data_IF_602408824600
#
_entry.id   IF_602408824600
#
_cell.length_a   1.000
_cell.length_b   1.000
_cell.length_c   1.000
_cell.angle_alpha   90.00
_cell.angle_beta   90.00
_cell.angle_gamma   90.00
#
_symmetry.space_group_name_H-M   'P 1'
#
loop_
_entity.id
_entity.type
_entity.pdbx_description
1 polymer ?
#
# COMPACT_ATOMS: atom_id res chain seq x y z
N UNK A 1 -7.28 13.26 -22.94
CA UNK A 1 -6.77 12.38 -24.15
C UNK A 1 -7.55 11.04 -23.49
N UNK A 2 -8.31 9.90 -24.14
CA UNK A 2 -8.56 8.60 -24.25
C UNK A 2 -7.66 8.22 -24.67
N UNK A 3 -6.53 7.89 -24.51
CA UNK A 3 -5.35 7.19 -24.77
C UNK A 3 -6.21 5.67 -25.25
N UNK A 4 -6.75 5.17 -26.18
CA UNK A 4 -7.19 3.90 -26.44
C UNK A 4 -6.26 2.74 -27.19
N UNK A 5 -5.62 2.60 -25.95
CA UNK A 5 -4.48 1.29 -26.36
C UNK A 5 -5.31 -0.14 -26.99
N UNK A 6 -5.17 -0.67 -27.77
CA UNK A 6 -5.72 -1.39 -28.44
C UNK A 6 -5.63 -2.49 -27.23
N UNK A 7 -6.03 -4.03 -28.12
CA UNK A 7 -6.25 -5.15 -27.06
C UNK A 7 -4.54 -5.24 -27.50
N UNK A 8 -4.09 -6.30 -26.22
CA UNK A 8 -2.83 -7.43 -26.30
C UNK A 8 -1.78 -6.37 -26.58
N UNK A 9 -1.42 -5.03 -26.05
CA UNK A 9 -0.50 -4.03 -26.38
C UNK A 9 0.69 -4.06 -25.70
N UNK A 10 0.61 -4.19 -23.95
CA UNK A 10 1.48 -3.95 -23.26
C UNK A 10 1.62 -5.42 -22.47
N UNK A 11 3.29 -5.73 -22.52
CA UNK A 11 3.91 -7.22 -21.79
C UNK A 11 3.94 -6.91 -20.07
N UNK A 12 3.80 -5.97 -20.08
CA UNK A 12 3.69 -5.74 -18.79
C UNK A 12 2.96 -4.17 -18.57
N UNK A 13 2.10 -4.06 -17.29
CA UNK A 13 1.91 -2.95 -16.50
C UNK A 13 2.01 -3.02 -15.14
N UNK A 14 2.31 -1.86 -14.51
CA UNK A 14 2.88 -1.51 -13.01
C UNK A 14 1.74 -0.96 -12.29
N UNK A 15 1.29 -0.94 -11.29
CA UNK A 15 0.59 -0.45 -10.23
C UNK A 15 1.01 -0.12 -8.78
N UNK A 16 1.77 1.60 -8.70
CA UNK A 16 2.71 1.06 -7.12
C UNK A 16 1.69 2.23 -6.31
N UNK A 17 1.03 1.57 -5.41
CA UNK A 17 0.64 2.61 -4.50
C UNK A 17 -1.16 3.38 -5.36
N UNK A 18 -1.63 2.56 -6.26
CA UNK A 18 -2.38 3.36 -7.43
C UNK A 18 -3.71 2.70 -7.35
N UNK A 19 -3.94 1.75 -7.03
CA UNK A 19 -5.27 1.19 -7.17
C UNK A 19 -6.75 1.86 -5.83
N UNK A 20 -5.85 1.71 -4.90
CA UNK A 20 -6.54 2.05 -3.90
C UNK A 20 -7.42 3.81 -4.06
N UNK A 21 -6.63 4.62 -4.63
CA UNK A 21 -7.06 6.17 -4.99
C UNK A 21 -8.01 6.42 -6.27
N UNK A 22 -8.16 5.08 -6.87
CA UNK A 22 -9.17 5.17 -7.80
C UNK A 22 -10.50 4.93 -7.71
N UNK A 23 -11.86 6.01 -8.43
CA UNK A 23 -13.09 5.77 -7.97
C UNK A 23 -13.69 4.33 -8.71
N UNK A 24 -13.06 4.23 -9.46
CA UNK A 24 -13.88 2.98 -10.29
C UNK A 24 -12.46 1.41 -10.78
N UNK A 25 -11.96 0.81 -9.25
CA UNK A 25 -10.44 0.58 -9.27
C UNK A 25 -11.01 -0.89 -10.01
N UNK A 26 -12.41 -1.71 -10.18
CA UNK A 26 -12.65 -2.68 -10.64
C UNK A 26 -12.97 -2.59 -12.50
N UNK A 27 -13.28 -1.73 -13.13
CA UNK A 27 -12.86 -1.32 -14.41
C UNK A 27 -11.88 -1.14 -14.83
N UNK A 28 -11.03 -0.18 -13.90
CA UNK A 28 -9.56 -0.15 -14.10
C UNK A 28 -8.93 -1.62 -14.03
N UNK A 29 -9.37 -2.64 -13.48
CA UNK A 29 -8.33 -3.92 -13.51
C UNK A 29 -9.15 -4.38 -14.60
N UNK A 30 -10.42 -4.36 -15.40
CA UNK A 30 -11.05 -5.29 -16.44
C UNK A 30 -10.46 -4.52 -17.47
N UNK A 31 -9.67 -3.40 -17.66
CA UNK A 31 -9.10 -2.85 -18.91
C UNK A 31 -7.56 -3.10 -18.95
N UNK A 32 -6.98 -3.43 -18.14
CA UNK A 32 -5.83 -3.77 -17.67
C UNK A 32 -5.82 -5.47 -18.38
N UNK A 33 -6.73 -5.59 -18.11
CA UNK A 33 -6.48 -7.31 -18.38
C UNK A 33 -6.71 -7.80 -19.53
N UNK A 34 -7.66 -6.45 -20.60
CA UNK A 34 -7.74 -6.81 -21.99
C UNK A 34 -6.62 -6.33 -22.57
N UNK A 35 -5.61 -5.01 -22.24
CA UNK A 35 -4.63 -4.69 -22.66
C UNK A 35 -3.51 -5.24 -22.58
N UNK A 36 -3.36 -5.79 -21.97
CA UNK A 36 -2.25 -6.86 -21.43
C UNK A 36 -2.37 -8.28 -22.55
N UNK A 37 -1.08 -8.50 -23.40
CA UNK A 37 -0.66 -9.65 -24.01
C UNK A 37 -0.97 -10.86 -23.01
N UNK A 38 -1.00 -12.04 -23.71
CA UNK A 38 -1.42 -13.04 -23.36
C UNK A 38 -0.20 -13.57 -22.71
N UNK A 39 0.29 -13.95 -22.11
CA UNK A 39 1.47 -14.50 -21.13
C UNK A 39 1.99 -12.88 -20.12
N UNK A 40 1.52 -11.73 -20.38
CA UNK A 40 1.87 -10.20 -19.95
C UNK A 40 1.33 -10.54 -18.21
N UNK A 41 1.96 -9.47 -17.61
CA UNK A 41 2.72 -9.75 -16.38
C UNK A 41 1.79 -8.10 -16.25
N UNK A 42 1.08 -8.06 -14.66
CA UNK A 42 0.58 -7.18 -14.00
C UNK A 42 1.20 -7.19 -12.69
N UNK A 43 1.57 -6.23 -12.13
CA UNK A 43 2.26 -5.82 -11.08
C UNK A 43 2.17 -5.06 -9.47
N UNK A 44 1.37 -5.34 -8.95
CA UNK A 44 0.64 -4.27 -7.86
C UNK A 44 1.04 -4.08 -6.60
N UNK A 45 1.06 -3.07 -6.49
CA UNK A 45 1.60 -2.61 -4.69
C UNK A 45 0.42 -1.86 -3.95
N UNK A 46 0.30 -2.64 -2.93
CA UNK A 46 -0.77 -1.44 -2.06
C UNK A 46 -0.95 -2.20 -0.60
N UNK A 47 -1.93 -0.90 -0.08
CA UNK A 47 -1.94 -1.65 1.55
C UNK A 47 -2.79 -2.57 1.86
N UNK A 48 -2.37 -3.70 2.46
CA UNK A 48 -2.94 -4.83 3.25
C UNK A 48 -4.05 -4.72 4.32
N UNK A 49 -5.60 -4.87 3.46
CA UNK A 49 -6.40 -4.63 4.82
C UNK A 49 -6.38 -5.73 6.12
N UNK A 50 -5.79 -6.87 5.83
CA UNK A 50 -5.73 -8.15 6.36
C UNK A 50 -4.55 -7.99 7.60
N UNK A 51 -3.90 -6.88 7.01
CA UNK A 51 -2.17 -6.86 7.79
C UNK A 51 -2.78 -7.12 9.13
N UNK A 52 -1.72 -6.98 10.40
CA UNK A 52 -1.58 -6.96 12.06
C UNK A 52 -1.88 -5.70 11.80
N UNK A 53 -1.13 -4.63 11.22
CA UNK A 53 -1.13 -3.30 11.48
C UNK A 53 -2.57 -2.60 11.29
N UNK A 54 -3.27 -3.46 10.58
CA UNK A 54 -4.55 -2.17 10.02
C UNK A 54 -5.33 -2.69 11.28
N UNK A 55 -5.44 -4.20 11.56
CA UNK A 55 -5.99 -5.04 12.43
C UNK A 55 -5.83 -3.84 14.10
N UNK A 56 -4.31 -3.89 14.87
CA UNK A 56 -4.40 -3.45 15.68
C UNK A 56 -4.62 -1.70 15.61
N UNK A 57 -3.85 -0.92 14.23
CA UNK A 57 -4.01 0.27 14.55
C UNK A 57 -5.72 0.78 14.14
N UNK A 58 -6.54 0.25 13.71
CA UNK A 58 -7.69 0.55 12.84
C UNK A 58 -7.72 1.91 12.65
N UNK A 59 -8.64 2.71 12.93
CA UNK A 59 -8.65 4.59 12.38
C UNK A 59 -7.31 5.36 12.44
N UNK A 60 -6.37 4.47 13.25
CA UNK A 60 -5.25 4.74 13.28
C UNK A 60 -3.79 4.70 12.39
N UNK A 61 -4.35 3.22 12.03
CA UNK A 61 -3.36 3.01 10.63
C UNK A 61 -3.17 3.96 9.45
N UNK A 62 -1.94 4.11 9.81
CA UNK A 62 -1.34 4.61 8.42
C UNK A 62 -1.71 4.77 7.18
N UNK A 63 -2.15 3.43 6.68
CA UNK A 63 -1.98 3.30 5.50
C UNK A 63 -3.72 3.34 4.90
N UNK A 64 -4.66 3.85 6.46
CA UNK A 64 -5.78 4.45 6.46
C UNK A 64 -6.43 5.55 5.10
N UNK A 65 -5.83 6.49 5.23
CA UNK A 65 -5.29 7.80 4.75
C UNK A 65 -6.74 8.46 4.09
N UNK A 66 -7.68 8.44 4.58
CA UNK A 66 -8.99 9.17 4.70
C UNK A 66 -8.48 10.47 3.95
N UNK A 67 -9.00 10.96 3.05
CA UNK A 67 -10.07 10.62 2.23
C UNK A 67 -9.19 10.06 0.63
N UNK A 68 -8.01 9.57 0.62
CA UNK A 68 -7.33 9.76 -0.42
C UNK A 68 -7.23 8.35 -0.92
N UNK A 69 -7.20 7.20 -0.03
CA UNK A 69 -7.78 5.82 -0.20
C UNK A 69 -9.17 5.88 -0.15
N UNK A 70 -9.61 5.01 -1.27
CA UNK A 70 -11.03 4.79 -1.59
C UNK A 70 -11.62 3.54 -1.25
N UNK A 71 -10.49 2.63 -1.44
CA UNK A 71 -10.63 1.33 -1.68
C UNK A 71 -9.61 0.60 -0.84
N UNK A 72 -9.79 -0.46 -0.55
CA UNK A 72 -8.99 -1.49 0.60
C UNK A 72 -9.31 -2.74 0.10
N UNK A 73 -8.22 -4.06 -0.31
CA UNK A 73 -8.20 -5.35 -0.50
C UNK A 73 -7.31 -5.96 0.47
N UNK A 74 -7.77 -7.19 0.60
CA UNK A 74 -7.26 -8.52 1.22
C UNK A 74 -6.68 -9.01 -0.02
N UNK A 75 -5.87 -10.10 0.26
CA UNK A 75 -5.01 -10.80 -0.80
C UNK A 75 -5.46 -11.45 -1.51
N UNK A 76 -6.59 -12.53 -1.19
CA UNK A 76 -7.30 -13.18 -1.21
C UNK A 76 -8.85 -12.99 -2.34
N UNK A 77 -8.92 -11.72 -1.26
CA UNK A 77 -10.53 -10.52 -2.47
C UNK A 77 -9.54 -10.64 -3.52
N UNK A 78 -8.55 -9.93 -3.46
CA UNK A 78 -8.12 -9.42 -4.95
C UNK A 78 -7.35 -10.20 -5.92
N UNK A 79 -7.04 -11.66 -5.86
CA UNK A 79 -6.74 -12.64 -6.64
C UNK A 79 -8.10 -13.29 -6.99
N UNK A 80 -9.31 -12.85 -6.14
CA UNK A 80 -10.73 -13.53 -6.95
C UNK A 80 -11.13 -12.82 -7.87
N UNK A 81 -10.67 -11.30 -7.48
CA UNK A 81 -11.34 -10.22 -8.31
C UNK A 81 -10.15 -10.49 -10.00
N UNK A 82 -8.94 -10.64 -9.67
CA UNK A 82 -7.96 -10.49 -10.93
C UNK A 82 -8.27 -11.88 -12.24
N UNK A 83 -8.50 -13.38 -11.24
CA UNK A 83 -8.73 -14.47 -12.10
C UNK A 83 -9.92 -14.35 -12.60
N UNK A 84 -10.63 -13.11 -12.19
CA UNK A 84 -12.27 -13.15 -13.07
C UNK A 84 -12.03 -12.19 -14.56
N UNK A 85 -11.06 -11.87 -14.53
CA UNK A 85 -10.52 -10.73 -15.48
C UNK A 85 -9.10 -11.63 -16.38
N UNK A 86 -9.17 -13.43 -15.94
CA UNK A 86 -8.12 -13.60 -16.50
C UNK A 86 -7.00 -13.42 -16.33
N UNK A 87 -6.26 -13.34 -15.17
CA UNK A 87 -5.07 -13.52 -14.29
C UNK A 87 -4.80 -14.16 -13.76
N UNK A 88 -3.80 -14.67 -13.55
CA UNK A 88 -3.70 -15.68 -12.45
C UNK A 88 -2.49 -15.26 -11.72
N UNK A 89 -2.37 -15.38 -10.51
CA UNK A 89 -1.41 -15.49 -9.04
C UNK A 89 0.05 -15.92 -9.24
N UNK A 90 1.08 -15.20 -9.81
CA UNK A 90 2.27 -15.47 -9.83
C UNK A 90 3.16 -15.90 -8.32
N UNK A 91 3.23 -14.24 -7.75
CA UNK A 91 3.82 -14.17 -6.44
C UNK A 91 3.25 -13.41 -5.47
N UNK A 92 3.14 -13.19 -4.09
CA UNK A 92 2.84 -12.61 -3.26
C UNK A 92 3.76 -11.93 -2.36
N UNK A 93 4.26 -10.91 -2.20
CA UNK A 93 5.57 -10.23 -0.72
C UNK A 93 4.54 -9.27 -0.14
N UNK A 94 4.64 -9.71 1.24
CA UNK A 94 4.25 -9.03 2.28
C UNK A 94 5.58 -8.35 2.80
N UNK A 95 6.24 -7.54 2.34
CA UNK A 95 7.34 -7.24 3.14
C UNK A 95 7.82 -5.98 2.20
N UNK A 96 7.82 -4.73 3.05
CA UNK A 96 8.26 -3.68 2.40
C UNK A 96 9.13 -3.00 3.40
N UNK A 97 10.61 -3.11 3.27
CA UNK A 97 11.52 -1.77 3.96
C UNK A 97 11.22 -0.58 4.36
N UNK A 98 10.74 0.00 3.10
CA UNK A 98 10.04 1.41 3.27
C UNK A 98 8.70 1.83 3.95
N UNK A 99 7.97 0.71 3.19
CA UNK A 99 6.33 1.14 4.46
C UNK A 99 6.23 0.55 5.21
N UNK A 100 6.80 -0.72 5.59
CA UNK A 100 5.75 -1.66 6.80
C UNK A 100 6.70 -0.92 8.22
N UNK A 101 7.56 -1.28 8.30
CA UNK A 101 8.35 -0.47 9.12
C UNK A 101 7.88 1.06 9.64
N UNK A 102 7.76 2.14 8.90
CA UNK A 102 7.49 3.16 8.78
C UNK A 102 5.73 3.92 9.55
N UNK A 103 5.20 2.33 8.82
CA UNK A 103 3.34 2.18 9.09
C UNK A 103 3.33 2.17 9.97
N UNK A 104 4.06 1.18 10.76
CA UNK A 104 3.72 1.00 12.39
C UNK A 104 4.23 2.03 13.13
N UNK A 105 5.43 2.96 12.96
CA UNK A 105 6.15 3.89 13.60
C UNK A 105 5.03 4.60 13.54
N UNK A 106 4.60 5.18 12.29
CA UNK A 106 3.45 6.36 12.22
C UNK A 106 2.23 5.99 12.89
N UNK A 107 1.45 4.70 12.96
CA UNK A 107 0.55 4.95 13.43
C UNK A 107 0.67 4.82 14.93
N UNK A 108 1.61 4.38 15.40
CA UNK A 108 1.77 4.12 16.94
C UNK A 108 1.76 5.25 17.44
N UNK A 109 2.16 6.74 16.69
CA UNK A 109 2.77 8.24 16.20
C UNK A 109 1.00 8.95 16.69
N UNK A 110 0.54 8.01 15.51
CA UNK A 110 -1.16 8.65 15.22
C UNK A 110 -1.80 8.55 16.81
N UNK A 111 -1.90 7.37 17.04
CA UNK A 111 -2.52 6.77 18.68
C UNK A 111 -1.91 7.63 19.64
N UNK A 112 -0.62 8.64 20.08
CA UNK A 112 -0.26 9.18 20.68
C UNK A 112 -0.39 10.75 20.56
N UNK A 113 -0.10 11.04 19.55
CA UNK A 113 -1.06 12.14 18.77
C UNK A 113 -2.55 12.57 18.52
N UNK A 114 -2.44 14.49 18.78
CA UNK A 114 -3.99 14.69 18.39
C UNK A 114 -4.29 14.51 16.76
N UNK A 115 -3.28 15.32 16.13
CA UNK A 115 -3.38 15.13 14.46
C UNK A 115 -2.23 13.81 13.94
N UNK A 116 -3.14 12.99 13.39
CA UNK A 116 -2.72 12.15 12.68
C UNK A 116 -1.43 12.81 11.66
N UNK A 117 -0.80 11.53 11.42
CA UNK A 117 0.79 11.66 10.53
C UNK A 117 1.82 12.74 9.86
N UNK A 118 1.83 13.53 11.23
CA UNK A 118 2.48 14.81 11.41
C UNK A 118 3.85 14.62 10.87
N UNK A 119 4.68 13.50 11.23
CA UNK A 119 6.08 13.03 10.96
C UNK A 119 5.76 12.93 9.36
N UNK A 120 4.82 11.76 9.16
CA UNK A 120 4.72 12.02 7.54
C UNK A 120 5.17 13.39 6.64
N UNK A 121 4.24 13.83 7.37
CA UNK A 121 4.02 15.16 6.37
C UNK A 121 5.03 15.97 6.44
N UNK A 122 5.71 15.97 7.84
CA UNK A 122 7.30 16.51 7.33
C UNK A 122 8.09 16.01 6.87
N UNK A 123 8.30 14.96 7.39
CA UNK A 123 8.92 14.42 5.91
C UNK A 123 9.27 14.81 4.78
N UNK A 124 7.95 14.44 4.02
CA UNK A 124 7.25 15.34 2.90
C UNK A 124 7.79 16.80 2.19
N UNK A 125 8.27 17.50 3.66
CA UNK A 125 7.94 18.83 3.62
C UNK A 125 6.89 19.61 3.79
N UNK A 126 6.32 19.05 4.20
CA UNK A 126 4.87 19.99 4.69
C UNK A 126 4.68 20.34 5.84
N UNK A 127 5.61 21.54 6.21
CA UNK A 127 5.97 22.10 7.23
C UNK A 127 4.47 22.82 8.09
N UNK A 128 4.03 23.41 7.14
CA UNK A 128 2.42 23.77 7.70
C UNK A 128 1.54 23.09 7.75
N UNK A 129 1.42 21.70 7.73
CA UNK A 129 0.69 20.28 8.80
C UNK A 129 1.21 20.23 10.00
N UNK A 130 2.42 20.91 10.09
CA UNK A 130 2.70 20.41 11.54
C UNK A 130 3.35 21.77 12.56
N UNK A 131 2.40 22.91 12.22
CA UNK A 131 2.89 24.07 12.85
C UNK A 131 1.92 24.45 13.88
N UNK A 132 1.31 23.33 14.40
CA UNK A 132 0.47 23.29 16.14
C UNK A 132 1.48 22.47 16.84
N UNK A 133 2.63 21.89 16.48
CA UNK A 133 4.01 20.90 17.13
C UNK A 133 5.09 21.59 17.29
N UNK A 134 5.22 21.71 18.62
CA UNK A 134 6.82 22.18 19.37
C UNK A 134 7.92 21.98 18.29
N UNK A 135 9.15 22.75 18.12
CA UNK A 135 10.16 21.67 17.76
C UNK A 135 10.44 20.82 18.12
N UNK A 136 10.52 20.51 19.75
CA UNK A 136 10.60 19.38 20.76
C UNK A 136 10.18 18.60 20.31
N UNK A 137 8.61 18.54 19.78
CA UNK A 137 7.78 17.47 19.52
C UNK A 137 8.52 16.92 18.36
N UNK A 138 8.67 17.39 17.21
CA UNK A 138 9.02 16.86 16.23
C UNK A 138 10.17 16.37 15.92
N UNK A 139 11.58 17.02 16.83
CA UNK A 139 12.15 16.07 17.00
C UNK A 139 12.19 14.92 17.85
N UNK A 140 11.46 14.73 18.80
CA UNK A 140 10.56 13.35 19.43
C UNK A 140 10.85 12.95 18.41
N UNK A 141 9.78 12.96 17.82
CA UNK A 141 8.98 11.93 16.57
C UNK A 141 10.10 11.70 15.90
N UNK A 142 10.99 12.47 15.03
CA UNK A 142 12.19 11.71 14.42
C UNK A 142 13.03 10.79 15.64
N UNK A 143 13.82 11.33 16.06
CA UNK A 143 14.47 10.23 17.26
C UNK A 143 13.77 8.88 17.19
N UNK A 144 11.96 9.00 17.78
CA UNK A 144 11.71 8.08 17.98
C UNK A 144 11.28 6.69 16.91
N UNK A 145 11.65 7.67 15.40
CA UNK A 145 11.68 7.11 14.30
C UNK A 145 12.72 6.53 13.78
N UNK A 146 13.85 7.47 14.27
CA UNK A 146 15.24 6.49 13.83
C UNK A 146 15.94 5.71 14.84
N UNK A 147 15.62 5.78 16.11
CA UNK A 147 15.89 4.48 17.02
C UNK A 147 14.95 3.03 17.10
N UNK A 148 13.90 3.71 16.82
CA UNK A 148 13.03 2.27 16.70
C UNK A 148 12.80 1.46 15.36
N UNK A 149 13.55 2.50 14.69
CA UNK A 149 13.23 1.79 12.96
C UNK A 149 14.02 -0.02 12.92
N UNK A 150 15.36 -0.19 13.50
CA UNK A 150 15.77 -1.88 13.41
C UNK A 150 14.65 -2.53 14.13
N UNK A 151 14.19 -2.12 15.37
CA UNK A 151 12.73 -3.01 15.67
C UNK A 151 11.88 -2.94 14.80
N UNK A 152 11.19 -2.13 14.49
CA UNK A 152 10.00 -2.38 13.54
C UNK A 152 10.45 -2.82 12.17
N UNK A 153 11.78 -2.61 11.81
CA UNK A 153 11.73 -3.54 10.52
C UNK A 153 12.02 -5.18 10.82
N UNK A 154 12.94 -5.39 11.98
CA UNK A 154 12.55 -6.90 12.17
C UNK A 154 11.37 -7.55 12.79
N UNK A 155 10.39 -6.48 13.30
CA UNK A 155 8.77 -7.22 13.31
C UNK A 155 8.12 -7.21 12.25
N UNK A 156 8.21 -5.95 11.02
CA UNK A 156 8.00 -6.57 9.75
C UNK A 156 8.33 -7.57 8.98
N UNK A 157 9.39 -8.00 9.12
CA UNK A 157 9.69 -9.22 8.85
C UNK A 157 9.10 -10.59 8.91
N UNK A 158 8.41 -10.33 10.82
CA UNK A 158 7.73 -11.14 11.20
C UNK A 158 6.57 -11.22 10.49
N UNK A 159 6.26 -9.94 10.10
CA UNK A 159 4.52 -9.98 9.80
C UNK A 159 4.78 -10.30 8.23
N UNK A 160 6.06 -10.27 7.82
CA UNK A 160 5.64 -10.92 6.01
C UNK A 160 5.66 -12.26 6.39
N UNK A 161 6.70 -13.26 7.53
CA UNK A 161 6.73 -14.48 7.49
C UNK A 161 5.06 -14.83 8.02
N UNK A 162 4.32 -14.14 8.35
CA UNK A 162 3.13 -14.51 8.60
C UNK A 162 2.15 -14.30 7.74
N UNK A 163 2.26 -14.14 6.66
CA UNK A 163 1.54 -13.15 5.53
C UNK A 163 0.30 -12.19 5.76
N UNK A 164 0.82 -11.09 7.17
CA UNK A 164 0.20 -10.28 7.45
C UNK A 164 0.67 -8.87 7.35
N UNK A 165 2.33 -8.79 6.57
CA UNK A 165 2.43 -7.27 6.47
C UNK A 165 1.51 -5.97 6.07
N UNK A 166 1.90 -4.99 6.63
CA UNK A 166 1.45 -3.70 6.53
C UNK A 166 0.77 -3.55 4.97
N UNK A 167 1.90 -3.53 3.92
CA UNK A 167 1.47 -3.98 2.17
C UNK A 167 1.59 -4.76 1.92
N UNK A 168 1.11 -5.03 0.64
CA UNK A 168 1.71 -6.63 -0.05
C UNK A 168 2.23 -6.34 -1.74
N UNK A 169 2.47 -6.67 -2.37
CA UNK A 169 3.13 -6.79 -3.59
C UNK A 169 2.97 -7.83 -4.39
N UNK A 170 2.07 -7.96 -5.21
CA UNK A 170 1.39 -9.22 -5.89
C UNK A 170 1.30 -8.89 -7.74
N UNK A 171 2.24 -10.09 -8.00
CA UNK A 171 2.36 -10.32 -9.66
C UNK A 171 1.20 -11.44 -10.27
N UNK A 172 0.54 -11.03 -11.01
CA UNK A 172 -0.19 -11.84 -11.56
C UNK A 172 0.26 -11.97 -13.43
N UNK A 173 -0.17 -13.12 -14.00
CA UNK A 173 -0.03 -13.37 -15.42
C UNK A 173 -0.88 -13.49 -15.94
N UNK A 174 -1.22 -12.97 -17.06
CA UNK A 174 -2.95 -13.40 -17.80
C UNK A 174 -2.39 -14.52 -18.45
N UNK A 175 -3.44 -15.40 -18.49
CA UNK A 175 -3.65 -16.60 -18.89
C UNK A 175 -4.73 -16.51 -20.06
N UNK A 176 -4.02 -17.56 -21.31
CA UNK A 176 -4.88 -17.94 -22.24
C UNK A 176 -6.57 -18.29 -21.76
N UNK A 177 -7.37 -17.69 -21.63
CA UNK A 177 -9.09 -18.45 -22.01
C UNK A 177 -9.10 -18.80 -23.13
#
# INVERSE_FOLDING_TARGET
>A
MKNDFGAHFFDAVTMWHVIEHLPEPLETLQIIGKILKQGGYLMVSLPNIDSFQSRLFRGRWLHLDPPRHLFFFGALDLIKIMQAFGLEIVTIKYFSLEQNPFGMQQSILNCMLRKREVLFEVLKGNRLYAHEYSGLSILFQKIFYIMTFPLFAMLSVIEACLKRGGTMEMVFRKVRR
#
